data_IF_612111144888
#
_entry.id   IF_612111144888
#
_cell.length_a   1.000
_cell.length_b   1.000
_cell.length_c   1.000
_cell.angle_alpha   90.00
_cell.angle_beta   90.00
_cell.angle_gamma   90.00
#
_symmetry.space_group_name_H-M   'P 1'
#
loop_
_entity.id
_entity.type
_entity.pdbx_description
1 polymer ?
#
# COMPACT_ATOMS: atom_id res chain seq x y z
N UNK A 1 15.59 -12.80 -19.21
CA UNK A 1 14.40 -12.55 -18.54
C UNK A 1 13.81 -13.86 -17.09
N UNK A 2 13.43 -14.17 -16.26
CA UNK A 2 13.55 -14.79 -15.30
C UNK A 2 12.01 -15.35 -15.90
N UNK A 3 11.96 -16.66 -16.20
CA UNK A 3 10.66 -17.42 -16.40
C UNK A 3 9.67 -17.20 -14.72
N UNK A 4 8.15 -16.52 -14.90
CA UNK A 4 7.27 -16.57 -14.02
C UNK A 4 7.13 -17.78 -13.27
N UNK A 5 7.41 -18.08 -12.34
CA UNK A 5 6.80 -19.05 -11.06
C UNK A 5 5.22 -18.74 -10.78
N UNK A 6 4.74 -19.85 -11.29
CA UNK A 6 3.21 -20.58 -10.37
C UNK A 6 2.88 -20.65 -8.94
N UNK A 7 2.06 -19.84 -7.92
CA UNK A 7 1.88 -20.24 -6.99
C UNK A 7 0.15 -20.12 -6.77
N UNK A 8 0.18 -21.00 -5.73
CA UNK A 8 -1.70 -20.68 -5.74
C UNK A 8 -1.93 -20.41 -3.69
N UNK A 9 -2.86 -19.87 -4.08
CA UNK A 9 -3.63 -19.12 -2.58
C UNK A 9 -4.67 -19.45 -2.39
N UNK A 10 -5.28 -20.05 -1.32
CA UNK A 10 -6.72 -19.45 -0.89
C UNK A 10 -7.07 -18.76 -0.69
N UNK A 11 -7.72 -17.70 -1.09
CA UNK A 11 -8.27 -16.79 -1.00
C UNK A 11 -9.57 -16.09 -0.81
N UNK A 12 -10.57 -15.93 0.57
CA UNK A 12 -12.03 -15.73 0.16
C UNK A 12 -13.00 -17.22 0.29
N UNK A 13 -12.47 -18.52 0.39
CA UNK A 13 -12.98 -19.34 -0.39
C UNK A 13 -12.65 -19.79 -1.40
N UNK A 14 -12.17 -18.94 -2.25
CA UNK A 14 -11.42 -19.77 -3.92
C UNK A 14 -10.07 -19.29 -3.93
N UNK A 15 -9.85 -21.02 -4.74
CA UNK A 15 -8.27 -21.04 -4.74
C UNK A 15 -7.83 -20.28 -6.30
N UNK A 16 -6.85 -19.00 -5.67
CA UNK A 16 -6.60 -17.97 -6.92
C UNK A 16 -4.92 -18.45 -7.19
N UNK A 17 -4.63 -18.44 -8.85
CA UNK A 17 -3.46 -18.94 -8.67
C UNK A 17 -2.47 -17.41 -9.53
N UNK A 18 -1.29 -17.45 -9.04
CA UNK A 18 -0.65 -16.12 -9.52
C UNK A 18 0.31 -16.38 -10.32
N UNK A 19 1.14 -15.72 -11.46
CA UNK A 19 2.36 -16.46 -11.66
C UNK A 19 3.36 -14.88 -11.98
N UNK A 20 4.41 -14.81 -11.09
CA UNK A 20 5.25 -13.78 -10.76
C UNK A 20 6.72 -14.36 -11.36
N UNK A 21 7.71 -13.07 -11.89
CA UNK A 21 9.02 -13.40 -11.68
C UNK A 21 9.45 -13.65 -10.03
N UNK A 22 10.89 -14.34 -10.07
CA UNK A 22 11.56 -14.73 -9.21
C UNK A 22 11.77 -13.34 -8.03
N UNK A 23 12.10 -12.28 -8.68
CA UNK A 23 12.52 -10.88 -7.74
C UNK A 23 11.06 -10.45 -7.26
N UNK A 24 9.97 -10.70 -8.49
CA UNK A 24 8.99 -9.53 -7.55
C UNK A 24 8.44 -10.92 -6.23
N UNK A 25 8.78 -12.04 -6.26
CA UNK A 25 8.53 -12.77 -5.18
C UNK A 25 9.44 -12.83 -3.97
N UNK A 26 10.68 -12.53 -4.38
CA UNK A 26 11.27 -12.39 -3.22
C UNK A 26 10.74 -10.76 -2.78
N UNK A 27 10.65 -9.92 -3.45
CA UNK A 27 10.52 -8.48 -3.31
C UNK A 27 8.85 -8.65 -2.56
N UNK A 28 8.22 -9.70 -2.68
CA UNK A 28 6.61 -9.85 -1.70
C UNK A 28 7.45 -10.42 -0.72
N UNK A 29 7.74 -11.11 -0.58
CA UNK A 29 8.47 -11.62 0.56
C UNK A 29 9.15 -10.86 1.92
N UNK A 30 9.82 -10.02 1.35
CA UNK A 30 10.74 -8.46 1.96
C UNK A 30 9.42 -7.74 2.09
N UNK A 31 8.36 -7.50 2.21
CA UNK A 31 7.52 -6.49 1.90
C UNK A 31 6.74 -6.73 3.14
N UNK A 32 6.29 -8.85 3.10
CA UNK A 32 5.48 -9.25 4.42
C UNK A 32 6.29 -9.45 5.47
N UNK A 33 7.80 -9.82 5.29
CA UNK A 33 8.54 -9.70 6.63
C UNK A 33 8.30 -8.54 7.20
N UNK A 34 8.55 -7.31 6.70
CA UNK A 34 8.42 -6.14 7.29
C UNK A 34 7.85 -5.93 8.04
N UNK A 35 6.39 -5.64 7.43
CA UNK A 35 4.72 -5.99 7.75
C UNK A 35 4.61 -7.25 8.85
N UNK A 36 5.48 -7.79 9.46
CA UNK A 36 4.98 -9.03 9.99
C UNK A 36 3.58 -9.72 9.74
N UNK A 37 3.69 -10.13 8.78
CA UNK A 37 2.83 -10.49 8.01
C UNK A 37 2.74 -12.04 6.92
N UNK A 38 1.99 -13.02 6.76
CA UNK A 38 2.73 -13.51 5.46
C UNK A 38 2.26 -13.33 4.26
N UNK A 39 3.15 -13.71 3.52
CA UNK A 39 2.61 -13.24 1.81
C UNK A 39 1.08 -13.88 1.59
N UNK A 40 0.93 -14.70 1.76
CA UNK A 40 -1.00 -15.01 1.44
C UNK A 40 -2.05 -13.71 2.11
N UNK A 41 -1.71 -13.47 3.55
CA UNK A 41 -2.29 -12.39 3.97
C UNK A 41 -1.57 -11.13 2.96
N UNK A 42 -0.70 -10.56 2.69
CA UNK A 42 -0.71 -9.56 1.60
C UNK A 42 -0.87 -9.34 0.09
N UNK A 43 -0.95 -11.23 -0.30
CA UNK A 43 -1.81 -10.92 -1.44
C UNK A 43 -3.23 -11.16 -1.51
N UNK A 44 -3.90 -11.18 -0.25
CA UNK A 44 -5.27 -11.21 -0.02
C UNK A 44 -5.69 -9.72 0.17
N UNK A 45 -4.92 -9.00 0.86
CA UNK A 45 -4.75 -7.37 1.08
C UNK A 45 -4.73 -6.62 0.15
N UNK A 46 -3.83 -7.39 -1.46
CA UNK A 46 -3.96 -6.85 -2.35
C UNK A 46 -4.95 -7.29 -3.32
N UNK A 47 -5.61 -8.71 -3.11
CA UNK A 47 -6.98 -8.78 -3.93
C UNK A 47 -8.13 -7.90 -3.61
N UNK A 48 -8.44 -7.74 -2.17
CA UNK A 48 -9.42 -6.81 -1.93
C UNK A 48 -8.92 -4.91 -2.31
N UNK A 49 -8.22 -4.64 -2.52
CA UNK A 49 -7.91 -3.41 -2.53
C UNK A 49 -7.28 -2.81 -4.00
N UNK A 50 -7.23 -3.94 -5.37
CA UNK A 50 -7.43 -3.97 -6.44
C UNK A 50 -8.76 -3.58 -7.31
N UNK A 51 -8.74 -2.94 -8.52
CA UNK A 51 -9.70 -2.46 -9.26
C UNK A 51 -10.50 -3.58 -9.65
N UNK A 52 -11.61 -4.04 -10.20
CA UNK A 52 -12.01 -5.52 -10.45
C UNK A 52 -11.36 -5.45 -11.49
N UNK A 53 -11.33 -4.45 -12.77
CA UNK A 53 -10.39 -4.84 -14.56
C UNK A 53 -9.02 -5.05 -14.05
N UNK A 54 -8.40 -5.38 -12.92
CA UNK A 54 -7.08 -5.48 -12.98
C UNK A 54 -6.63 -7.05 -12.47
N UNK A 55 -6.38 -7.58 -12.88
CA UNK A 55 -5.53 -9.08 -12.66
C UNK A 55 -4.16 -8.96 -11.68
N UNK A 56 -4.79 -10.15 -10.70
CA UNK A 56 -4.01 -10.09 -9.56
C UNK A 56 -2.62 -9.93 -9.34
N UNK A 57 -2.02 -10.66 -10.40
CA UNK A 57 -0.54 -11.31 -10.89
C UNK A 57 -0.37 -9.20 -11.38
N UNK A 58 -1.08 -8.61 -12.24
CA UNK A 58 -0.70 -6.98 -12.36
C UNK A 58 -0.62 -6.26 -11.27
N UNK A 59 -2.09 -6.52 -10.06
CA UNK A 59 -1.73 -5.62 -8.95
C UNK A 59 -0.41 -5.75 -8.18
N UNK A 60 -0.07 -6.88 -8.01
CA UNK A 60 0.70 -7.48 -6.92
C UNK A 60 2.01 -6.84 -7.76
N UNK A 61 2.68 -6.90 -8.78
CA UNK A 61 4.11 -6.21 -9.30
C UNK A 61 3.64 -4.44 -9.18
N UNK A 62 2.57 -3.96 -9.24
CA UNK A 62 2.26 -2.33 -9.34
C UNK A 62 2.09 -2.21 -7.77
N UNK A 63 1.78 -2.83 -6.77
CA UNK A 63 2.03 -3.16 -5.41
C UNK A 63 3.43 -2.65 -4.82
N UNK A 64 4.29 -3.79 -5.21
CA UNK A 64 5.51 -4.19 -5.38
C UNK A 64 6.48 -2.94 -5.46
N UNK A 65 6.43 -2.21 -6.92
CA UNK A 65 6.66 -1.37 -7.46
C UNK A 65 6.58 0.07 -6.55
N UNK A 66 5.85 0.39 -6.30
CA UNK A 66 4.85 1.34 -5.28
C UNK A 66 5.50 1.71 -3.87
N UNK A 67 5.46 0.40 -3.59
CA UNK A 67 6.16 0.61 -2.05
C UNK A 67 7.85 0.48 -2.24
N UNK A 68 8.46 0.57 -3.29
CA UNK A 68 9.70 0.68 -3.04
C UNK A 68 10.61 1.97 -3.84
N UNK A 69 9.04 2.53 -4.74
CA UNK A 69 9.44 4.19 -4.88
C UNK A 69 9.01 5.09 -4.13
N UNK A 70 8.14 4.69 -2.98
CA UNK A 70 7.84 5.72 -1.93
C UNK A 70 8.91 5.58 -0.71
N UNK A 71 9.77 4.74 -1.08
CA UNK A 71 10.56 4.74 0.10
C UNK A 71 12.05 5.34 -0.03
N UNK A 72 11.92 4.91 -1.74
CA UNK A 72 12.93 5.56 -2.65
C UNK A 72 13.18 7.37 -2.26
N UNK A 73 11.94 8.14 -2.64
CA UNK A 73 11.74 9.03 -2.20
C UNK A 73 11.94 10.01 -1.22
N UNK A 74 13.26 9.11 0.35
CA UNK A 74 13.69 9.53 1.00
C UNK A 74 14.80 10.18 0.65
N UNK A 75 15.02 9.82 -0.89
CA UNK A 75 16.99 9.55 -1.41
C UNK A 75 16.60 11.13 -2.55
N UNK A 76 15.40 11.55 -2.80
CA UNK A 76 15.15 12.92 -3.58
C UNK A 76 15.54 13.93 -3.41
N UNK A 77 15.99 14.25 -1.63
CA UNK A 77 16.24 15.12 -0.93
C UNK A 77 18.18 15.32 -0.52
N UNK A 78 18.85 14.19 -0.89
CA UNK A 78 20.07 14.55 -0.78
C UNK A 78 21.32 14.01 -1.52
N UNK A 79 20.92 14.18 -3.08
CA UNK A 79 22.07 14.20 -4.44
C UNK A 79 21.37 15.72 -5.05
N UNK A 80 21.84 17.06 -4.32
CA UNK A 80 22.28 18.50 -4.93
C UNK A 80 22.85 18.98 -4.68
N UNK A 81 23.97 18.25 -4.31
CA UNK A 81 25.43 19.08 -4.05
C UNK A 81 26.06 18.04 -4.71
N UNK A 82 27.46 18.42 -5.26
CA UNK A 82 29.00 17.97 -5.87
C UNK A 82 28.71 16.69 -7.50
N UNK A 83 28.83 17.07 -8.08
CA UNK A 83 30.30 17.74 -8.96
C UNK A 83 30.06 17.55 -10.58
N UNK A 84 29.26 18.55 -11.06
CA UNK A 84 29.65 18.51 -12.64
C UNK A 84 28.77 19.96 -12.79
N UNK A 85 29.89 20.71 -12.89
CA UNK A 85 29.78 22.13 -13.48
C UNK A 85 29.00 21.94 -14.97
N UNK A 86 28.43 22.67 -15.29
CA UNK A 86 27.75 24.19 -15.65
C UNK A 86 26.56 24.55 -16.44
N UNK A 87 26.36 25.68 -16.50
CA UNK A 87 25.17 26.77 -16.91
C UNK A 87 23.87 26.31 -16.67
N UNK A 88 23.38 27.56 -15.61
CA UNK A 88 22.16 28.30 -15.69
C UNK A 88 21.03 27.69 -16.60
N UNK A 89 20.00 27.41 -16.10
CA UNK A 89 18.52 27.69 -16.07
C UNK A 89 17.76 27.46 -15.16
N UNK A 90 17.43 27.60 -14.12
CA UNK A 90 16.22 27.41 -13.09
C UNK A 90 15.21 28.04 -13.66
N UNK A 91 14.10 27.45 -14.09
CA UNK A 91 12.54 28.42 -14.48
C UNK A 91 12.01 28.23 -13.46
N UNK A 92 11.58 29.34 -12.47
CA UNK A 92 10.53 29.49 -11.00
C UNK A 92 9.30 28.93 -11.48
N UNK A 93 8.63 27.81 -11.87
CA UNK A 93 7.30 27.58 -11.44
C UNK A 93 6.72 27.38 -9.81
N UNK A 94 5.89 27.96 -9.77
CA UNK A 94 4.81 28.59 -8.20
C UNK A 94 4.77 27.08 -7.44
N UNK A 95 4.55 27.31 -6.09
CA UNK A 95 4.33 26.02 -5.20
C UNK A 95 2.60 26.22 -5.53
N UNK A 96 1.82 25.32 -5.83
CA UNK A 96 0.55 25.10 -4.46
C UNK A 96 0.26 24.50 -3.29
N UNK A 97 0.83 25.66 -2.31
CA UNK A 97 0.38 25.49 -0.88
C UNK A 97 -1.03 24.91 -0.65
N UNK A 98 -1.47 23.76 -0.23
CA UNK A 98 -2.61 23.59 0.71
C UNK A 98 -1.90 23.37 1.81
N UNK A 99 -2.10 23.48 3.03
CA UNK A 99 -2.50 23.22 4.56
C UNK A 99 -3.68 22.53 4.25
N UNK A 100 -4.22 21.44 5.20
CA UNK A 100 -4.05 21.92 6.30
C UNK A 100 -4.34 20.52 7.66
N UNK A 101 -4.00 20.33 8.45
CA UNK A 101 -4.72 19.82 9.57
C UNK A 101 -5.31 18.49 10.04
N UNK A 102 -5.40 17.46 10.87
CA UNK A 102 -5.03 17.95 12.30
C UNK A 102 -4.56 16.68 13.31
N UNK A 103 -3.81 16.74 14.14
CA UNK A 103 -3.74 16.21 15.32
C UNK A 103 -4.82 15.05 16.07
N UNK A 104 -4.74 13.65 16.23
CA UNK A 104 -4.22 13.45 17.24
C UNK A 104 -5.34 13.48 18.66
N UNK A 105 -5.64 11.88 18.98
CA UNK A 105 -6.09 11.42 20.66
C UNK A 105 -7.56 12.50 21.22
N UNK A 106 -8.06 11.65 22.03
CA UNK A 106 -8.11 11.42 23.36
C UNK A 106 -9.20 10.59 23.66
N UNK A 107 -9.16 9.90 24.73
CA UNK A 107 -10.31 9.10 25.15
C UNK A 107 -11.82 9.67 25.98
N UNK A 108 -12.12 8.64 26.14
CA UNK A 108 -13.27 8.61 27.65
C UNK A 108 -14.27 9.64 28.02
N UNK A 109 -15.18 9.49 27.80
CA UNK A 109 -16.17 9.89 28.75
C UNK A 109 -17.72 9.21 28.92
N UNK A 110 -17.42 8.12 30.01
CA UNK A 110 -19.51 7.77 30.01
C UNK A 110 -20.76 8.67 30.34
N UNK A 111 -21.74 8.22 29.74
CA UNK A 111 -22.99 8.94 29.89
C UNK A 111 -24.12 7.69 30.02
N UNK A 112 -25.02 7.25 30.84
CA UNK A 112 -25.85 6.45 31.60
C UNK A 112 -27.22 6.79 30.96
N UNK A 113 -27.78 5.84 30.74
CA UNK A 113 -29.16 5.89 31.59
C UNK A 113 -30.35 5.78 30.25
N UNK A 114 -31.00 4.44 30.62
CA UNK A 114 -32.40 3.79 30.08
C UNK A 114 -32.85 4.41 28.46
N UNK A 115 -33.87 3.53 28.01
CA UNK A 115 -35.11 2.97 28.52
C UNK A 115 -35.48 2.19 27.33
N UNK A 116 -36.50 1.14 27.71
CA UNK A 116 -37.34 -0.35 27.61
C UNK A 116 -37.28 -0.74 26.43
N UNK A 117 -37.85 -2.02 25.94
CA UNK A 117 -38.05 -2.58 25.09
C UNK A 117 -40.15 -2.68 24.50
N UNK A 118 -40.31 -2.11 23.57
CA UNK A 118 -41.35 -1.84 22.77
C UNK A 118 -41.95 -3.52 22.68
N UNK A 119 -42.86 -3.94 23.21
CA UNK A 119 -43.47 -5.15 22.96
C UNK A 119 -45.18 -4.75 22.37
N UNK A 120 -45.22 -4.82 20.82
CA UNK A 120 -46.40 -5.12 20.11
C UNK A 120 -45.57 -5.38 18.33
N UNK A 121 -46.59 -6.24 17.89
CA UNK A 121 -47.31 -6.94 17.94
C UNK A 121 -47.15 -8.39 16.96
N UNK A 122 -48.38 -8.86 17.05
CA UNK A 122 -48.57 -10.45 16.65
C UNK A 122 -48.74 -10.59 15.10
#
# INVERSE_FOLDING_TARGET
>A
MTRPQKRSFSIKGHRTSISLETPFWDALNEIALAGNRSVAALVAEIDDARPPATGLSTAVRIFVLDHFRSRGDGVSARTATSEFGDAAANVTVDAPTVASAASSTDSVAGARARNAPSDADQ
#
